data_IF_198526103384
#
_entry.id   IF_198526103384
#
_cell.length_a   1.000
_cell.length_b   1.000
_cell.length_c   1.000
_cell.angle_alpha   90.00
_cell.angle_beta   90.00
_cell.angle_gamma   90.00
#
_symmetry.space_group_name_H-M   'P 1'
#
loop_
_entity.id
_entity.type
_entity.pdbx_description
1 polymer ?
#
# COMPACT_ATOMS: atom_id res chain seq x y z
N UNK A 1 44.11 -47.84 -32.78
CA UNK A 1 43.05 -47.65 -32.16
C UNK A 1 43.20 -47.64 -30.91
N UNK A 2 43.16 -46.02 -30.23
CA UNK A 2 42.72 -46.19 -28.37
C UNK A 2 41.58 -46.29 -28.13
N UNK A 3 42.08 -48.10 -27.62
CA UNK A 3 40.77 -48.26 -26.36
C UNK A 3 40.24 -46.99 -25.51
N UNK A 4 39.47 -46.95 -25.15
CA UNK A 4 38.58 -45.20 -24.48
C UNK A 4 38.01 -46.54 -23.05
N UNK A 5 38.93 -46.66 -22.46
CA UNK A 5 37.86 -47.26 -21.45
C UNK A 5 36.85 -46.66 -20.77
N UNK A 6 35.50 -46.77 -20.73
CA UNK A 6 34.86 -46.10 -20.10
C UNK A 6 34.18 -46.82 -18.80
N UNK A 7 34.68 -45.39 -17.58
CA UNK A 7 34.44 -45.81 -16.58
C UNK A 7 33.73 -46.17 -15.54
N UNK A 8 33.40 -47.17 -15.31
CA UNK A 8 31.87 -47.58 -14.74
C UNK A 8 31.28 -46.49 -13.31
N UNK A 9 30.19 -45.80 -13.94
CA UNK A 9 29.49 -45.59 -13.26
C UNK A 9 29.24 -45.99 -12.02
N UNK A 10 29.88 -44.69 -11.10
CA UNK A 10 29.82 -45.32 -9.03
C UNK A 10 28.20 -45.56 -9.07
N UNK A 11 28.20 -46.44 -8.14
CA UNK A 11 27.14 -46.93 -7.70
C UNK A 11 26.71 -46.02 -6.42
N UNK A 12 27.80 -45.48 -6.08
CA UNK A 12 27.32 -44.30 -5.13
C UNK A 12 26.74 -43.57 -5.66
N UNK A 13 26.71 -42.82 -6.87
CA UNK A 13 26.58 -41.72 -7.55
C UNK A 13 24.94 -41.82 -8.09
N UNK A 14 24.61 -42.95 -8.67
CA UNK A 14 23.37 -43.48 -8.91
C UNK A 14 22.12 -43.63 -7.74
N UNK A 15 22.86 -44.26 -6.59
CA UNK A 15 21.90 -43.97 -5.29
C UNK A 15 22.04 -42.92 -4.75
N UNK A 16 23.23 -42.00 -4.74
CA UNK A 16 22.80 -40.35 -4.62
C UNK A 16 21.86 -39.43 -5.42
N UNK A 17 21.62 -39.58 -6.67
CA UNK A 17 20.94 -39.07 -8.04
C UNK A 17 19.18 -39.51 -7.00
N UNK A 18 19.62 -41.16 -6.91
CA UNK A 18 17.88 -41.70 -6.50
C UNK A 18 17.33 -41.07 -5.72
N UNK A 19 17.94 -40.83 -4.30
CA UNK A 19 17.53 -40.40 -2.95
C UNK A 19 17.25 -38.54 -3.55
N UNK A 20 17.83 -37.91 -4.20
CA UNK A 20 17.58 -36.99 -4.42
C UNK A 20 16.57 -36.44 -5.28
N UNK A 21 16.09 -37.62 -5.96
CA UNK A 21 14.96 -37.59 -7.07
C UNK A 21 13.85 -37.96 -6.53
N UNK A 22 14.31 -39.05 -5.36
CA UNK A 22 13.02 -38.99 -4.69
C UNK A 22 12.96 -38.11 -3.53
N UNK A 23 13.35 -37.49 -3.21
CA UNK A 23 12.90 -36.30 -2.23
C UNK A 23 12.32 -35.76 -2.92
N UNK A 24 12.98 -35.07 -4.05
CA UNK A 24 12.72 -33.84 -4.59
C UNK A 24 11.07 -34.43 -5.35
N UNK A 25 11.18 -35.43 -5.22
CA UNK A 25 9.32 -35.91 -5.90
C UNK A 25 8.62 -36.44 -4.97
N UNK A 26 9.01 -36.64 -3.10
CA UNK A 26 8.11 -36.52 -2.42
C UNK A 26 7.52 -35.00 -2.05
N UNK A 27 8.62 -34.21 -1.93
CA UNK A 27 8.73 -32.70 -2.06
C UNK A 27 7.26 -32.11 -3.11
N UNK A 28 7.92 -32.66 -3.89
CA UNK A 28 6.30 -32.18 -5.12
C UNK A 28 5.15 -32.34 -5.17
N UNK A 29 5.01 -34.38 -4.19
CA UNK A 29 3.77 -34.70 -4.16
C UNK A 29 3.61 -33.84 -2.74
N UNK A 30 3.95 -34.05 -1.62
CA UNK A 30 3.51 -33.36 -0.51
C UNK A 30 2.38 -32.57 -1.01
N UNK A 31 1.16 -32.40 -0.60
CA UNK A 31 0.27 -31.47 -0.24
C UNK A 31 0.58 -30.37 0.41
N UNK A 32 1.18 -29.47 -0.54
CA UNK A 32 2.34 -28.53 0.71
C UNK A 32 1.44 -27.09 1.17
N UNK A 33 0.53 -27.16 0.11
CA UNK A 33 -0.59 -26.65 0.23
C UNK A 33 -1.35 -26.32 1.96
N UNK A 34 -1.47 -27.24 1.88
CA UNK A 34 -1.84 -27.59 3.80
C UNK A 34 -0.87 -26.94 4.88
N UNK A 35 0.00 -26.98 4.52
CA UNK A 35 1.23 -27.55 5.74
C UNK A 35 1.09 -25.14 5.53
N UNK A 36 1.12 -25.07 4.31
CA UNK A 36 1.14 -23.43 4.18
C UNK A 36 0.20 -22.99 4.66
N UNK A 37 -0.64 -23.43 4.63
CA UNK A 37 -2.30 -22.95 5.04
C UNK A 37 -1.86 -22.47 6.49
N UNK A 38 -1.46 -23.80 7.29
CA UNK A 38 -1.37 -24.01 8.66
C UNK A 38 -0.45 -23.01 9.00
N UNK A 39 0.50 -22.73 8.34
CA UNK A 39 1.82 -21.58 8.85
C UNK A 39 1.36 -20.42 8.90
N UNK A 40 0.75 -20.37 7.59
CA UNK A 40 0.24 -18.85 7.03
C UNK A 40 -0.57 -18.37 8.33
N UNK A 41 -1.66 -19.11 8.80
CA UNK A 41 -2.69 -18.99 9.34
C UNK A 41 -2.32 -18.80 10.90
N UNK A 42 -1.34 -19.22 11.28
CA UNK A 42 -0.55 -19.21 12.73
C UNK A 42 0.41 -18.36 12.73
N UNK A 43 0.77 -17.49 12.12
CA UNK A 43 1.36 -16.26 11.86
C UNK A 43 0.30 -15.45 11.91
N UNK A 44 -0.42 -15.17 11.31
CA UNK A 44 -1.57 -14.01 11.39
C UNK A 44 -2.18 -14.04 12.62
N UNK A 45 -2.39 -15.23 13.31
CA UNK A 45 -3.40 -15.07 14.49
C UNK A 45 -2.37 -14.61 15.54
N UNK A 46 -0.45 -15.06 15.37
CA UNK A 46 -0.30 -14.56 16.25
C UNK A 46 0.07 -12.54 16.81
N UNK A 47 -0.39 -12.73 15.60
CA UNK A 47 -0.54 -10.86 14.64
C UNK A 47 -1.58 -10.47 15.02
N UNK A 48 -2.19 -11.23 15.37
CA UNK A 48 -4.00 -10.16 16.31
C UNK A 48 -4.75 -10.85 14.65
N UNK A 49 -4.44 -11.23 13.44
CA UNK A 49 -5.27 -11.14 11.99
C UNK A 49 -5.63 -12.52 11.89
N UNK A 50 -7.24 -12.42 11.33
CA UNK A 50 -7.71 -13.78 10.73
C UNK A 50 -8.00 -13.69 9.45
N UNK A 51 -6.99 -14.49 8.71
CA UNK A 51 -7.25 -14.75 7.19
C UNK A 51 -7.93 -15.65 7.17
N UNK A 52 -9.29 -15.10 5.58
CA UNK A 52 -10.07 -16.13 5.69
C UNK A 52 -10.19 -16.62 3.73
N UNK A 53 -8.83 -17.17 3.18
CA UNK A 53 -9.13 -17.70 1.66
C UNK A 53 -9.68 -18.73 1.36
N UNK A 54 -10.47 -19.07 -0.34
CA UNK A 54 -10.66 -20.42 -0.35
C UNK A 54 -9.27 -21.27 -1.05
N UNK A 55 -8.60 -20.23 -1.66
CA UNK A 55 -7.14 -21.47 -2.54
C UNK A 55 -5.91 -20.70 -2.00
N UNK A 56 -4.84 -21.91 -2.18
CA UNK A 56 -4.11 -21.35 -1.59
C UNK A 56 -2.89 -21.85 -2.95
N UNK A 57 -2.31 -21.79 -3.57
CA UNK A 57 -1.57 -21.83 -4.84
C UNK A 57 0.17 -21.57 -4.50
N UNK A 58 0.83 -22.73 -5.05
CA UNK A 58 2.08 -22.60 -5.61
C UNK A 58 2.32 -22.32 -6.95
N UNK A 59 3.06 -20.96 -7.26
CA UNK A 59 3.04 -20.75 -8.98
C UNK A 59 4.94 -20.29 -8.70
N UNK A 60 5.59 -20.93 -9.24
CA UNK A 60 6.88 -21.09 -9.17
C UNK A 60 7.52 -21.06 -7.76
N UNK A 61 8.05 -19.91 -7.90
CA UNK A 61 8.65 -19.72 -6.20
C UNK A 61 7.52 -18.77 -5.52
N UNK A 62 6.39 -18.49 -5.72
CA UNK A 62 5.75 -17.31 -5.51
C UNK A 62 4.44 -18.01 -4.95
N UNK A 63 3.69 -17.56 -3.72
CA UNK A 63 2.23 -18.18 -2.80
C UNK A 63 1.65 -17.54 -3.37
N UNK A 64 -0.08 -18.07 -3.81
CA UNK A 64 -0.84 -17.01 -4.09
C UNK A 64 -1.81 -17.85 -3.34
N UNK A 65 -2.43 -16.20 -2.85
CA UNK A 65 -3.84 -16.40 -2.08
C UNK A 65 -4.88 -16.06 -3.08
N UNK A 66 -6.10 -16.53 -3.22
CA UNK A 66 -7.30 -16.06 -3.87
C UNK A 66 -8.37 -16.65 -3.41
N UNK A 67 -9.70 -15.93 -3.16
CA UNK A 67 -9.47 -14.50 -3.19
C UNK A 67 -9.34 -14.46 -1.42
N UNK A 68 -9.05 -13.60 -0.77
CA UNK A 68 -8.50 -12.94 0.91
C UNK A 68 -9.09 -12.31 1.93
N UNK A 69 -9.86 -12.58 2.69
CA UNK A 69 -10.16 -11.68 3.27
C UNK A 69 -9.40 -11.64 4.64
N UNK A 70 -9.09 -10.18 4.82
CA UNK A 70 -8.02 -9.80 6.24
C UNK A 70 -8.80 -9.25 7.00
N UNK A 71 -9.07 -9.82 8.27
CA UNK A 71 -10.06 -9.06 9.36
C UNK A 71 -9.11 -8.72 10.51
N UNK A 72 -9.04 -7.87 11.03
CA UNK A 72 -8.40 -7.36 12.60
C UNK A 72 -9.55 -7.45 13.94
N UNK A 73 -9.65 -8.04 14.66
CA UNK A 73 -11.05 -8.22 15.31
C UNK A 73 -12.16 -7.75 14.43
N UNK A 74 -13.11 -6.94 15.04
CA UNK A 74 -14.47 -6.82 14.79
C UNK A 74 -14.26 -5.50 13.99
N UNK A 75 -13.59 -4.48 13.99
CA UNK A 75 -13.07 -3.15 13.20
C UNK A 75 -12.95 -3.13 12.07
N UNK A 76 -11.96 -3.92 11.17
CA UNK A 76 -11.69 -4.17 10.29
C UNK A 76 -11.69 -5.29 9.50
N UNK A 77 -12.42 -5.42 7.84
CA UNK A 77 -11.80 -6.21 7.36
C UNK A 77 -11.69 -5.49 5.83
N UNK A 78 -10.58 -6.24 5.32
CA UNK A 78 -10.17 -5.73 3.73
C UNK A 78 -10.32 -6.88 3.14
N UNK A 79 -11.22 -6.81 1.66
CA UNK A 79 -10.90 -8.31 1.38
C UNK A 79 -10.06 -7.48 -0.20
N UNK A 80 -9.23 -8.83 -0.02
CA UNK A 80 -8.26 -8.77 -1.78
C UNK A 80 -8.84 -9.82 -2.66
N UNK A 81 -8.82 -9.24 -4.14
CA UNK A 81 -8.99 -10.29 -4.82
C UNK A 81 -7.61 -11.30 -5.33
N UNK A 82 -6.36 -11.09 -4.76
CA UNK A 82 -5.50 -11.92 -4.99
C UNK A 82 -4.53 -11.24 -4.13
N UNK A 83 -3.28 -11.78 -3.58
CA UNK A 83 -2.36 -11.62 -3.10
C UNK A 83 -1.41 -12.87 -3.50
N UNK A 84 0.16 -12.44 -4.10
CA UNK A 84 1.17 -13.13 -4.79
C UNK A 84 1.72 -12.62 -3.98
N UNK A 85 2.96 -13.36 -2.87
CA UNK A 85 4.19 -13.14 -2.35
C UNK A 85 5.31 -14.11 -3.16
N UNK A 86 6.69 -13.34 -3.26
CA UNK A 86 7.62 -14.15 -3.85
C UNK A 86 8.52 -13.47 -2.93
N UNK A 87 10.06 -14.23 -3.45
CA UNK A 87 11.08 -13.61 -2.86
C UNK A 87 11.41 -12.77 -3.68
N UNK A 88 11.95 -11.63 -2.88
CA UNK A 88 12.81 -10.43 -3.53
C UNK A 88 13.85 -10.53 -3.99
N UNK A 89 14.46 -11.22 -5.50
CA UNK A 89 15.83 -11.56 -6.10
C UNK A 89 16.96 -10.28 -6.15
N UNK A 90 15.69 -8.78 -5.83
CA UNK A 90 16.88 -8.01 -6.24
C UNK A 90 17.53 -7.84 -4.78
N UNK A 91 16.75 -7.89 -3.29
CA UNK A 91 17.54 -7.86 -2.12
C UNK A 91 18.34 -9.50 -1.77
N UNK A 92 18.14 -10.42 -2.51
CA UNK A 92 18.61 -11.48 -2.52
C UNK A 92 20.30 -11.20 -2.79
N UNK A 93 20.26 -10.64 -3.98
CA UNK A 93 21.64 -10.23 -4.47
C UNK A 93 22.17 -9.23 -3.61
N UNK A 94 21.86 -8.67 -2.58
CA UNK A 94 22.49 -7.59 -1.61
C UNK A 94 22.23 -8.52 -0.01
N UNK A 95 22.26 -9.71 -0.53
CA UNK A 95 22.36 -10.68 0.96
C UNK A 95 21.28 -10.46 2.01
N UNK A 96 20.48 -9.87 1.46
CA UNK A 96 19.00 -9.35 2.21
C UNK A 96 17.73 -10.36 1.91
N UNK A 97 17.19 -11.43 2.80
CA UNK A 97 16.04 -11.61 2.76
C UNK A 97 14.85 -10.85 2.55
N UNK A 98 14.31 -10.53 1.10
CA UNK A 98 13.08 -9.68 0.80
C UNK A 98 12.04 -10.17 0.45
N UNK A 99 10.51 -10.00 0.67
CA UNK A 99 9.56 -10.04 -0.03
C UNK A 99 8.52 -9.33 -0.62
N UNK A 100 8.54 -9.77 -2.39
CA UNK A 100 7.71 -8.86 -2.78
C UNK A 100 6.30 -9.40 -2.72
N UNK A 101 5.19 -8.32 -2.16
CA UNK A 101 4.07 -8.43 -2.48
C UNK A 101 3.43 -8.11 -3.67
N UNK A 102 2.33 -8.62 -4.25
CA UNK A 102 2.03 -7.91 -5.40
C UNK A 102 0.04 -8.58 -5.22
N UNK A 103 -0.62 -7.54 -5.15
CA UNK A 103 -1.96 -7.78 -4.85
C UNK A 103 -2.75 -7.00 -5.30
N UNK A 104 -4.12 -7.13 -5.57
CA UNK A 104 -5.07 -6.61 -6.51
C UNK A 104 -6.59 -6.06 -5.31
N UNK A 105 -6.68 -4.81 -5.41
CA UNK A 105 -7.69 -4.04 -4.02
C UNK A 105 -8.74 -4.03 -5.05
N UNK A 106 -10.10 -4.03 -5.50
CA UNK A 106 -10.97 -3.65 -6.10
C UNK A 106 -10.73 -3.49 -7.79
N UNK A 107 -9.83 -4.55 -7.87
CA UNK A 107 -9.06 -4.49 -9.47
C UNK A 107 -7.83 -3.32 -9.75
N UNK A 108 -7.46 -2.79 -8.70
CA UNK A 108 -5.98 -1.88 -8.90
C UNK A 108 -5.63 -2.86 -8.47
N UNK A 109 -3.88 -2.60 -8.99
CA UNK A 109 -2.93 -3.43 -8.59
C UNK A 109 -2.26 -2.05 -7.54
N UNK A 110 -1.74 -3.24 -6.39
CA UNK A 110 -1.11 -2.83 -5.31
C UNK A 110 0.43 -3.40 -5.40
N UNK A 111 1.62 -3.41 -5.50
CA UNK A 111 2.97 -3.41 -4.82
C UNK A 111 3.80 -2.64 -3.71
N UNK A 112 4.83 -3.91 -3.60
CA UNK A 112 5.77 -3.60 -2.47
C UNK A 112 6.30 -4.60 -2.18
N UNK A 113 7.37 -4.27 -1.74
CA UNK A 113 8.84 -4.81 -1.32
C UNK A 113 9.04 -4.88 0.17
N UNK A 114 8.67 -5.90 0.80
CA UNK A 114 9.26 -6.23 2.18
C UNK A 114 10.72 -6.27 2.88
N UNK A 115 11.29 -6.08 3.61
CA UNK A 115 12.39 -6.14 4.04
C UNK A 115 12.32 -6.06 5.65
N UNK A 116 13.42 -7.16 5.96
CA UNK A 116 13.36 -7.11 7.57
C UNK A 116 14.95 -6.90 7.64
N UNK A 117 15.47 -5.25 8.22
CA UNK A 117 16.33 -5.53 8.96
C UNK A 117 16.84 -5.00 10.12
N UNK A 118 17.37 -6.43 11.25
CA UNK A 118 16.94 -5.78 12.47
C UNK A 118 15.59 -5.74 12.79
N UNK A 119 15.51 -4.99 13.40
CA UNK A 119 14.53 -4.51 14.45
C UNK A 119 13.47 -3.53 13.53
N UNK A 120 13.70 -3.17 12.44
CA UNK A 120 13.28 -2.62 11.12
C UNK A 120 12.67 -2.98 9.77
N UNK A 121 11.26 -3.30 9.68
CA UNK A 121 10.69 -3.27 8.67
C UNK A 121 10.41 -2.59 7.28
N UNK A 122 11.09 -2.58 6.50
CA UNK A 122 11.11 -1.39 5.50
C UNK A 122 10.31 -2.21 4.29
N UNK A 123 9.30 -0.84 4.01
CA UNK A 123 8.14 -1.34 2.82
C UNK A 123 9.00 -0.75 1.83
N UNK A 124 9.58 -0.95 0.79
CA UNK A 124 10.31 -0.40 -0.34
C UNK A 124 9.20 -0.38 -1.75
N UNK A 125 9.28 -0.03 -2.56
CA UNK A 125 8.90 0.36 -3.96
C UNK A 125 7.52 0.09 -3.71
N UNK A 126 6.88 0.75 -2.66
CA UNK A 126 5.29 0.80 -2.83
C UNK A 126 4.57 1.38 -4.11
N UNK A 127 3.39 0.86 -4.71
CA UNK A 127 3.02 1.39 -5.86
C UNK A 127 1.47 0.78 -5.75
N UNK A 128 1.00 1.58 -5.75
CA UNK A 128 -0.92 1.87 -5.25
C UNK A 128 -1.60 2.27 -6.33
N UNK A 129 -2.58 1.58 -7.25
CA UNK A 129 -3.43 2.58 -7.84
C UNK A 129 -4.57 2.31 -7.54
N UNK A 130 -5.49 2.95 -7.47
CA UNK A 130 -6.75 3.26 -6.96
C UNK A 130 -8.41 3.64 -7.66
N UNK A 131 -8.50 3.38 -8.06
CA UNK A 131 -9.68 4.15 -8.90
C UNK A 131 -10.54 4.36 -8.32
N UNK A 132 -10.64 6.11 -7.67
CA UNK A 132 -11.29 6.33 -6.48
C UNK A 132 -13.22 6.42 -6.97
N UNK A 133 -13.25 5.89 -8.05
CA UNK A 133 -14.76 6.06 -8.23
C UNK A 133 -15.05 4.56 -7.72
N UNK A 134 -14.31 3.40 -7.56
CA UNK A 134 -14.67 2.58 -6.91
C UNK A 134 -14.72 2.33 -5.56
N UNK A 135 -14.37 3.52 -4.40
CA UNK A 135 -14.63 3.62 -3.18
C UNK A 135 -16.11 4.03 -2.78
N UNK A 136 -17.12 4.16 -4.08
CA UNK A 136 -18.28 4.76 -3.02
C UNK A 136 -19.06 3.61 -2.04
N UNK A 137 -18.38 2.67 -1.87
CA UNK A 137 -18.24 1.74 -0.88
C UNK A 137 -18.16 2.48 0.80
N UNK A 138 -17.21 3.58 0.63
CA UNK A 138 -16.42 3.91 1.99
C UNK A 138 -17.97 4.73 2.77
N UNK A 139 -19.31 5.09 1.87
CA UNK A 139 -20.09 6.02 2.53
C UNK A 139 -19.92 7.55 2.34
N UNK A 140 -19.29 8.16 1.50
CA UNK A 140 -18.58 9.22 0.78
C UNK A 140 -20.04 10.05 0.63
N UNK A 141 -20.19 11.38 1.46
CA UNK A 141 -21.61 11.62 0.71
C UNK A 141 -21.29 12.81 -0.84
N UNK A 142 -19.99 12.19 -1.00
CA UNK A 142 -19.89 12.93 -2.56
C UNK A 142 -19.03 12.27 -3.01
N UNK A 143 -19.88 11.86 -4.45
CA UNK A 143 -19.00 11.27 -5.37
C UNK A 143 -17.56 11.77 -5.80
N UNK A 144 -16.55 10.74 -5.45
CA UNK A 144 -15.16 11.44 -6.34
C UNK A 144 -15.17 10.03 -7.54
N UNK A 145 -14.08 10.68 -7.90
CA UNK A 145 -13.49 10.38 -9.17
C UNK A 145 -12.16 10.46 -9.97
N UNK A 146 -11.29 10.03 -10.81
CA UNK A 146 -10.10 10.05 -11.26
C UNK A 146 -8.97 8.63 -10.49
N UNK A 147 -7.95 8.96 -10.94
CA UNK A 147 -6.96 7.57 -10.38
C UNK A 147 -6.16 8.60 -9.38
N UNK A 148 -5.63 7.69 -8.29
CA UNK A 148 -5.07 7.82 -7.24
C UNK A 148 -3.78 6.80 -7.53
N UNK A 149 -3.21 7.45 -7.41
CA UNK A 149 -1.71 6.85 -7.17
C UNK A 149 -0.59 7.03 -6.37
N UNK A 150 -0.41 6.04 -5.00
CA UNK A 150 0.77 6.14 -4.16
C UNK A 150 1.99 5.21 -4.56
N UNK A 151 2.62 5.96 -4.18
CA UNK A 151 4.42 5.58 -4.35
C UNK A 151 5.23 5.86 -3.03
N UNK A 152 6.23 5.23 -2.91
CA UNK A 152 7.23 5.38 -2.15
C UNK A 152 7.63 4.43 -1.33
N UNK A 153 8.55 4.82 -0.09
CA UNK A 153 9.43 3.41 0.60
C UNK A 153 8.72 4.18 2.40
N UNK A 154 8.51 2.94 2.95
CA UNK A 154 8.07 3.58 4.95
C UNK A 154 9.22 2.27 5.09
N UNK A 155 9.71 2.70 6.46
CA UNK A 155 10.51 2.33 7.68
C UNK A 155 9.17 2.19 8.89
N UNK A 156 8.81 1.05 9.17
CA UNK A 156 8.44 0.51 10.89
C UNK A 156 9.48 -0.04 11.62
N UNK A 157 9.18 0.49 12.75
CA UNK A 157 9.66 -0.61 14.12
C UNK A 157 8.72 -2.07 14.07
N UNK A 158 9.81 -3.07 14.12
CA UNK A 158 9.13 -4.40 13.92
C UNK A 158 7.80 -4.61 15.16
N UNK A 159 8.43 -4.24 16.36
CA UNK A 159 7.90 -4.77 17.89
C UNK A 159 6.42 -4.04 18.17
N UNK A 160 6.22 -2.61 17.36
CA UNK A 160 5.22 -1.82 17.28
C UNK A 160 4.71 -1.44 16.08
N UNK A 161 5.17 -1.51 15.19
CA UNK A 161 4.34 -1.49 14.07
C UNK A 161 4.56 0.36 13.57
N UNK A 162 5.23 1.16 14.39
CA UNK A 162 5.18 2.20 14.29
C UNK A 162 6.19 2.95 13.14
N UNK A 163 5.50 4.02 12.58
CA UNK A 163 6.59 4.46 11.47
C UNK A 163 7.96 5.03 12.12
N UNK A 164 8.72 4.97 11.61
CA UNK A 164 10.25 5.77 11.60
C UNK A 164 10.11 6.62 10.99
N UNK A 165 10.23 6.11 9.47
CA UNK A 165 10.71 7.23 8.61
C UNK A 165 10.18 6.67 7.22
N UNK A 166 9.98 7.46 5.99
CA UNK A 166 9.51 7.65 5.13
C UNK A 166 9.28 8.52 4.00
N UNK A 167 9.11 8.31 2.77
CA UNK A 167 8.96 9.28 1.83
C UNK A 167 7.78 8.44 1.19
N UNK A 168 6.36 9.07 0.77
CA UNK A 168 5.33 9.18 0.04
C UNK A 168 4.71 10.09 -0.78
N UNK A 169 4.47 9.74 -2.01
CA UNK A 169 3.81 10.27 -2.81
C UNK A 169 2.69 10.03 -3.16
N UNK A 170 1.62 10.70 -2.93
CA UNK A 170 0.33 10.44 -3.59
C UNK A 170 0.13 11.48 -4.67
N UNK A 171 -0.82 10.83 -5.71
CA UNK A 171 -0.93 11.66 -6.72
C UNK A 171 -2.68 11.48 -7.08
N UNK A 172 -3.14 12.13 -7.34
CA UNK A 172 -4.61 12.26 -7.85
C UNK A 172 -4.95 12.72 -9.01
N UNK A 173 -4.89 11.81 -10.09
CA UNK A 173 -4.99 12.50 -11.70
C UNK A 173 -6.96 12.48 -11.97
N UNK A 174 -6.88 13.38 -12.75
CA UNK A 174 -8.22 13.75 -13.21
C UNK A 174 -9.48 13.78 -12.28
N UNK A 175 -9.37 14.19 -11.48
CA UNK A 175 -9.77 14.35 -10.07
C UNK A 175 -11.33 15.56 -10.30
N UNK A 176 -12.19 14.83 -9.91
CA UNK A 176 -13.70 15.13 -10.06
C UNK A 176 -14.30 15.27 -8.61
N UNK A 177 -15.15 15.81 -8.61
CA UNK A 177 -16.28 15.65 -7.46
C UNK A 177 -17.00 16.36 -7.91
N UNK A 178 -18.62 15.78 -7.01
CA UNK A 178 -20.34 15.60 -7.45
C UNK A 178 -20.94 14.90 -6.39
N UNK A 179 -22.01 15.88 -6.48
CA UNK A 179 -23.24 15.46 -5.14
C UNK A 179 -24.54 15.50 -5.89
N UNK A 180 -24.15 15.18 -7.58
CA UNK A 180 -24.99 14.81 -8.33
C UNK A 180 -24.28 15.23 -9.53
N UNK A 181 -25.08 14.62 -10.41
CA UNK A 181 -24.48 15.29 -12.09
C UNK A 181 -24.53 16.65 -11.89
N UNK A 182 -23.94 17.50 -12.79
CA UNK A 182 -23.27 17.54 -13.72
C UNK A 182 -21.19 17.23 -12.48
N UNK A 183 -20.42 16.43 -12.63
CA UNK A 183 -19.43 16.11 -11.81
C UNK A 183 -18.54 17.25 -12.07
N UNK A 184 -17.87 18.27 -11.28
CA UNK A 184 -17.08 19.21 -11.41
C UNK A 184 -15.42 18.58 -11.38
N UNK A 185 -14.41 19.01 -12.62
CA UNK A 185 -13.20 18.67 -13.05
C UNK A 185 -13.22 19.57 -11.84
N UNK A 186 -11.73 19.02 -11.09
CA UNK A 186 -10.86 19.69 -9.95
C UNK A 186 -9.23 19.74 -10.65
N UNK A 187 -8.79 18.91 -11.24
CA UNK A 187 -7.72 18.90 -11.69
C UNK A 187 -6.61 17.60 -10.84
N UNK A 188 -5.48 18.06 -11.27
CA UNK A 188 -4.73 16.99 -10.67
C UNK A 188 -3.83 17.61 -9.48
N UNK A 189 -4.03 16.82 -8.82
CA UNK A 189 -2.90 16.62 -7.33
C UNK A 189 -2.07 16.08 -6.96
N UNK A 190 -1.00 16.30 -6.16
CA UNK A 190 -0.06 15.92 -5.49
C UNK A 190 0.52 16.20 -4.41
N UNK A 191 0.15 15.20 -3.36
CA UNK A 191 0.74 14.97 -2.06
C UNK A 191 1.92 14.75 -1.90
N UNK A 192 2.39 15.08 -0.98
CA UNK A 192 4.05 14.38 -0.65
C UNK A 192 4.13 14.30 1.17
N UNK A 193 4.66 13.29 1.44
CA UNK A 193 4.91 13.14 2.78
C UNK A 193 6.31 12.79 2.80
N UNK A 194 6.98 13.52 3.59
CA UNK A 194 8.47 13.27 4.09
C UNK A 194 9.04 13.31 5.37
N UNK A 195 9.05 11.77 5.92
CA UNK A 195 10.15 11.92 7.41
C UNK A 195 11.19 13.13 7.41
N UNK A 196 11.19 13.91 8.57
CA UNK A 196 12.64 14.76 8.94
C UNK A 196 13.61 13.10 8.94
N UNK A 197 14.94 13.69 9.06
CA UNK A 197 16.00 12.64 9.70
C UNK A 197 15.93 12.62 11.35
N UNK A 198 15.39 13.04 11.95
CA UNK A 198 15.09 13.50 13.33
C UNK A 198 13.30 12.59 13.46
N UNK A 199 13.82 11.10 13.94
CA UNK A 199 12.69 10.62 14.26
C UNK A 199 11.32 11.02 15.49
N UNK A 200 11.97 11.91 16.21
CA UNK A 200 11.57 12.69 16.92
C UNK A 200 10.44 13.84 16.71
N UNK A 201 10.71 14.01 15.22
CA UNK A 201 10.27 15.23 14.47
C UNK A 201 8.94 14.75 14.05
N UNK A 202 7.73 16.15 13.91
CA UNK A 202 6.29 15.47 12.95
C UNK A 202 7.09 15.48 11.62
N UNK A 203 6.98 14.29 10.81
CA UNK A 203 6.76 14.70 9.30
C UNK A 203 6.11 15.70 8.69
N UNK A 204 6.63 15.91 7.50
CA UNK A 204 6.22 17.18 6.66
C UNK A 204 5.35 16.45 5.15
N UNK A 205 4.13 17.33 5.11
CA UNK A 205 3.36 16.97 4.23
C UNK A 205 3.21 18.47 3.28
N UNK A 206 2.86 18.37 2.32
CA UNK A 206 2.64 19.15 1.24
C UNK A 206 1.76 18.58 -0.03
N UNK A 207 0.71 20.06 -0.18
CA UNK A 207 -0.22 19.73 -1.27
C UNK A 207 0.01 20.41 -2.18
N UNK A 208 0.01 20.38 -3.53
CA UNK A 208 -0.29 21.07 -4.81
C UNK A 208 -0.73 20.73 -6.05
N UNK A 209 -1.67 21.69 -7.06
CA UNK A 209 -2.27 21.26 -8.11
C UNK A 209 -3.73 21.76 -7.90
N UNK A 210 -4.34 21.05 -8.94
CA UNK A 210 -5.91 21.41 -9.36
C UNK A 210 -5.90 22.31 -10.48
N UNK A 211 -6.69 22.33 -11.24
CA UNK A 211 -6.84 23.17 -12.30
C UNK A 211 -8.59 23.81 -12.19
N UNK A 212 -9.13 22.99 -11.76
CA UNK A 212 -10.63 24.02 -11.12
C UNK A 212 -10.65 24.37 -9.59
N UNK A 213 -9.67 23.80 -8.98
CA UNK A 213 -9.64 24.17 -7.66
C UNK A 213 -8.27 24.26 -7.04
N UNK A 214 -7.23 25.01 -7.38
CA UNK A 214 -5.92 25.08 -6.99
C UNK A 214 -5.51 24.99 -5.54
N UNK A 215 -5.16 24.47 -5.30
CA UNK A 215 -4.87 23.95 -3.50
C UNK A 215 -3.33 23.67 -3.63
N UNK A 216 -3.03 25.03 -3.10
CA UNK A 216 -1.44 24.74 -2.07
C UNK A 216 -1.77 25.05 -0.88
N UNK A 217 -0.81 24.06 -0.35
CA UNK A 217 -0.88 23.60 1.61
C UNK A 217 0.47 22.89 1.93
N UNK A 218 0.33 23.25 3.44
CA UNK A 218 2.08 22.43 3.93
C UNK A 218 1.39 22.24 5.33
N UNK A 219 2.16 21.45 6.29
CA UNK A 219 1.85 21.21 7.19
C UNK A 219 2.48 20.08 7.85
N UNK A 220 2.24 19.55 9.20
CA UNK A 220 2.97 18.34 10.18
C UNK A 220 2.26 16.91 10.02
N UNK A 221 2.56 16.09 10.19
CA UNK A 221 2.38 15.06 10.62
C UNK A 221 2.59 14.01 11.51
N UNK A 222 2.21 13.87 12.74
CA UNK A 222 3.06 13.39 13.47
C UNK A 222 2.45 11.66 13.28
N UNK A 223 3.32 11.01 12.61
CA UNK A 223 3.23 9.36 12.58
C UNK A 223 3.42 8.46 14.21
N UNK A 224 2.82 8.66 15.29
CA UNK A 224 3.59 8.47 16.28
C UNK A 224 2.54 6.99 16.66
N UNK A 225 2.20 6.66 15.93
CA UNK A 225 0.95 5.12 16.14
C UNK A 225 0.63 4.11 14.78
N UNK A 226 1.14 3.19 15.15
CA UNK A 226 0.53 2.36 14.07
C UNK A 226 -0.81 2.01 13.22
N UNK A 227 -1.51 2.78 13.85
CA UNK A 227 -2.94 2.97 13.13
C UNK A 227 -2.81 4.69 12.78
N UNK A 228 -2.77 4.63 11.35
CA UNK A 228 -2.60 6.04 10.61
C UNK A 228 -4.36 6.62 11.22
N UNK A 229 -5.09 5.82 11.53
CA UNK A 229 -5.94 6.92 11.61
C UNK A 229 -5.92 8.27 12.39
N UNK A 230 -4.96 7.44 13.60
CA UNK A 230 -5.04 7.99 14.52
C UNK A 230 -3.24 9.10 14.62
N UNK A 231 -2.83 9.46 13.73
CA UNK A 231 -2.09 10.50 13.31
C UNK A 231 -2.47 11.51 13.05
N UNK A 232 -1.72 12.64 14.13
CA UNK A 232 -2.37 13.69 14.29
C UNK A 232 -1.72 14.86 12.86
N UNK A 233 -2.99 15.92 12.42
CA UNK A 233 -2.39 16.38 11.10
C UNK A 233 -2.42 17.42 11.56
N UNK A 234 -1.56 18.93 11.33
CA UNK A 234 -1.76 20.29 11.10
C UNK A 234 -1.34 21.02 9.91
N UNK A 235 -1.93 21.87 9.76
CA UNK A 235 -1.36 22.47 8.69
C UNK A 235 -2.30 23.35 8.15
N UNK A 236 -1.71 24.13 6.58
CA UNK A 236 -2.42 25.54 6.19
C UNK A 236 -2.95 25.12 4.64
N UNK A 237 -3.82 24.91 4.19
CA UNK A 237 -4.12 25.11 2.89
C UNK A 237 -4.80 26.05 2.21
N UNK A 238 -4.20 26.76 1.34
CA UNK A 238 -5.37 27.33 0.28
C UNK A 238 -5.74 27.25 -1.19
N UNK A 239 -6.59 27.25 -0.72
CA UNK A 239 -7.50 27.11 -1.83
C UNK A 239 -8.16 28.15 -3.11
N UNK A 240 -7.71 28.15 -4.55
CA UNK A 240 -8.25 29.22 -5.66
C UNK A 240 -8.78 28.12 -6.36
N UNK A 241 -9.97 28.98 -6.71
CA UNK A 241 -11.09 28.57 -7.77
C UNK A 241 -11.01 29.37 -8.80
N UNK A 242 -10.95 28.55 -9.64
CA UNK A 242 -10.85 28.75 -11.43
C UNK A 242 -11.99 29.43 -12.00
N UNK A 243 -12.24 30.56 -12.72
CA UNK A 243 -13.27 31.35 -12.42
C UNK A 243 -13.90 30.77 -14.09
N UNK A 244 -12.91 30.21 -14.90
CA UNK A 244 -13.51 29.01 -16.01
C UNK A 244 -14.88 28.22 -15.60
N UNK A 245 -14.69 27.90 -14.58
CA UNK A 245 -15.91 26.84 -13.87
C UNK A 245 -17.10 28.11 -12.99
N UNK A 246 -17.85 28.88 -14.07
CA UNK A 246 -18.63 29.65 -13.27
C UNK A 246 -19.82 29.00 -11.98
N UNK A 247 -20.20 27.30 -12.11
CA UNK A 247 -21.07 27.18 -11.47
C UNK A 247 -20.18 26.20 -10.34
N UNK A 248 -19.10 26.37 -10.48
CA UNK A 248 -18.20 26.01 -9.09
C UNK A 248 -18.24 27.15 -8.30
N UNK A 249 -17.27 27.99 -9.44
CA UNK A 249 -17.42 29.58 -8.30
C UNK A 249 -18.52 30.10 -8.16
N UNK A 250 -19.69 30.32 -8.10
CA UNK A 250 -21.14 30.49 -7.35
C UNK A 250 -21.26 29.77 -6.31
N UNK A 251 -20.89 27.75 -6.38
CA UNK A 251 -21.62 27.21 -5.11
C UNK A 251 -20.27 27.95 -4.10
N UNK A 252 -19.42 27.91 -4.22
CA UNK A 252 -18.42 28.08 -3.55
C UNK A 252 -18.02 29.49 -2.89
N UNK A 253 -18.30 30.49 -3.90
CA UNK A 253 -18.50 31.82 -3.25
C UNK A 253 -19.85 32.02 -2.52
N UNK A 254 -20.81 30.94 -2.57
CA UNK A 254 -21.90 31.02 -1.60
C UNK A 254 -21.45 30.25 0.13
N UNK A 255 -20.79 29.54 -0.06
CA UNK A 255 -20.15 29.20 0.83
C UNK A 255 -19.09 29.51 1.78
N UNK A 256 -18.43 30.22 0.89
CA UNK A 256 -17.13 30.53 1.24
C UNK A 256 -16.84 32.23 1.50
N UNK A 257 -17.74 33.05 0.55
CA UNK A 257 -18.24 34.47 0.30
C UNK A 257 -17.01 34.80 -0.51
N UNK A 258 -16.13 34.14 -0.94
CA UNK A 258 -14.99 34.35 -1.89
C UNK A 258 -14.75 33.47 -3.14
N UNK A 259 -13.87 33.15 -3.96
CA UNK A 259 -13.13 32.60 -5.01
C UNK A 259 -12.24 31.67 -4.26
N UNK A 260 -11.19 32.58 -3.13
CA UNK A 260 -9.97 32.11 -2.39
C UNK A 260 -10.49 32.02 -0.93
N UNK A 261 -10.18 31.03 -0.44
CA UNK A 261 -10.25 30.91 1.10
C UNK A 261 -8.69 30.01 1.50
N UNK A 262 -8.69 30.14 2.82
CA UNK A 262 -7.48 29.56 3.77
C UNK A 262 -8.05 28.59 4.34
N UNK A 263 -7.70 27.14 4.50
CA UNK A 263 -8.33 26.22 5.71
C UNK A 263 -6.89 25.92 6.18
N UNK A 264 -7.39 25.86 7.91
CA UNK A 264 -6.99 25.45 8.31
C UNK A 264 -6.98 23.87 9.00
N UNK A 265 -6.42 22.88 8.81
CA UNK A 265 -6.12 21.89 8.77
C UNK A 265 -5.51 20.96 10.33
N UNK A 266 -6.35 20.16 11.16
CA UNK A 266 -6.33 20.06 12.62
C UNK A 266 -7.08 18.63 12.57
N UNK A 267 -6.48 17.79 13.73
CA UNK A 267 -7.14 16.73 14.04
C UNK A 267 -6.29 15.56 14.01
N UNK A 268 -7.15 14.44 13.80
CA UNK A 268 -6.50 13.03 13.86
C UNK A 268 -6.40 12.33 12.19
N UNK A 269 -5.80 12.11 11.31
CA UNK A 269 -6.16 11.81 9.83
C UNK A 269 -7.56 10.55 9.91
N UNK A 270 -7.80 10.09 10.81
CA UNK A 270 -9.44 9.61 11.17
C UNK A 270 -10.28 10.39 11.27
N UNK A 271 -10.01 11.46 11.12
CA UNK A 271 -11.57 12.65 11.82
C UNK A 271 -10.42 13.89 11.72
N UNK A 272 -10.05 14.69 10.87
CA UNK A 272 -9.58 15.73 9.79
C UNK A 272 -10.63 16.79 11.04
N UNK A 273 -10.33 17.86 10.93
CA UNK A 273 -11.30 19.30 10.99
C UNK A 273 -11.09 20.37 10.57
N UNK A 274 -11.45 21.15 9.25
CA UNK A 274 -11.44 22.22 8.82
C UNK A 274 -11.75 23.31 9.43
N UNK A 275 -10.97 24.32 9.55
CA UNK A 275 -11.88 25.94 9.85
C UNK A 275 -11.00 26.93 8.65
N UNK A 276 -12.11 27.42 8.22
CA UNK A 276 -11.51 28.80 7.45
C UNK A 276 -10.99 29.83 8.24
N UNK A 277 -9.89 30.07 7.92
CA UNK A 277 -9.35 31.24 8.02
C UNK A 277 -9.68 32.75 7.87
N UNK A 278 -10.31 33.68 8.31
CA UNK A 278 -9.76 34.41 7.88
C UNK A 278 -9.23 35.59 7.66
#
# INVERSE_FOLDING_TARGET
MKNETVKPFSVRLLLSVFIISLLVFMLLRWDVSSFLRHQIDNAAKQEGYTLIYDEVSISGLSIVLQPITIQQGKAMSIQLDKIQLSPSFSQLTSGILGLDINTTWLGNPISATVVQDGDVIQLLNIDAMIDVSRLDDLNIPVQLSGLMHLQGELQLLQSTGQPQSGRLTLTWNNAKAGLAAPEFTLGDYQVNINSVDDVSQPWQWAISGGSGVALNGSGTLLANNPDPKRWAVTGLVDANIDNSNPSLAMMMQGVMGSNQAKFRISGSLGAPRTVIVR
#
